data_IF_061877709050
#
_entry.id   IF_061877709050
#
_cell.length_a   1.000
_cell.length_b   1.000
_cell.length_c   1.000
_cell.angle_alpha   90.00
_cell.angle_beta   90.00
_cell.angle_gamma   90.00
#
_symmetry.space_group_name_H-M   'P 1'
#
loop_
_entity.id
_entity.type
_entity.pdbx_description
1 polymer ?
#
# COMPACT_ATOMS: atom_id res chain seq x y z
N UNK A 1 10.67 3.25 35.75
CA UNK A 1 10.84 4.11 35.20
C UNK A 1 11.35 4.79 34.64
N UNK A 2 11.65 3.95 33.52
CA UNK A 2 13.38 4.25 32.95
C UNK A 2 13.50 4.08 31.53
N UNK A 3 12.71 4.10 30.77
CA UNK A 3 12.83 4.95 29.16
C UNK A 3 11.85 5.21 28.45
N UNK A 4 10.61 4.84 28.99
CA UNK A 4 9.16 5.54 28.80
C UNK A 4 9.19 6.60 29.01
N UNK A 5 9.40 7.08 30.34
CA UNK A 5 9.26 8.87 30.93
C UNK A 5 10.40 9.18 29.80
N UNK A 6 11.65 8.91 30.19
CA UNK A 6 12.79 9.73 29.06
C UNK A 6 12.01 9.81 27.77
N UNK A 7 11.60 8.85 26.97
CA UNK A 7 10.98 9.35 25.77
C UNK A 7 9.90 10.70 25.52
N UNK A 8 9.14 10.34 26.63
CA UNK A 8 8.13 11.46 26.46
C UNK A 8 8.84 12.43 27.03
N UNK A 9 9.52 12.48 28.39
CA UNK A 9 10.20 14.35 28.55
C UNK A 9 11.16 14.42 27.31
N UNK A 10 11.54 13.58 26.44
CA UNK A 10 12.42 13.78 24.78
C UNK A 10 11.07 14.54 24.14
N UNK A 11 9.91 13.97 24.09
CA UNK A 11 8.63 14.49 22.95
C UNK A 11 8.35 15.52 23.60
N UNK A 12 7.95 15.95 24.52
CA UNK A 12 7.44 17.30 25.49
C UNK A 12 8.77 18.33 25.59
N UNK A 13 9.87 18.28 25.24
CA UNK A 13 11.04 18.68 25.23
C UNK A 13 10.52 19.97 24.11
N UNK A 14 10.06 19.30 23.07
CA UNK A 14 9.75 19.96 21.81
C UNK A 14 8.38 20.84 21.43
N UNK A 15 8.31 20.86 23.11
CA UNK A 15 6.20 21.67 22.83
C UNK A 15 7.25 23.40 23.03
N UNK A 16 8.19 23.68 23.10
CA UNK A 16 8.22 25.21 23.54
C UNK A 16 10.09 25.13 22.89
N UNK A 17 10.36 26.46 22.94
CA UNK A 17 11.63 27.15 22.28
C UNK A 17 11.08 26.95 20.33
N UNK A 18 11.81 28.20 20.13
CA UNK A 18 12.00 28.24 18.72
C UNK A 18 12.66 26.79 17.63
N UNK A 19 11.96 26.62 16.75
CA UNK A 19 12.29 24.99 15.87
C UNK A 19 14.01 25.35 15.26
N UNK A 20 14.31 24.53 15.47
CA UNK A 20 15.39 24.40 14.77
C UNK A 20 16.11 22.91 14.22
N UNK A 21 16.48 22.78 13.34
CA UNK A 21 17.20 20.88 13.03
C UNK A 21 17.80 20.47 14.23
N UNK A 22 18.43 20.72 15.29
CA UNK A 22 18.68 19.95 15.88
C UNK A 22 17.62 19.99 17.25
N UNK A 23 16.54 20.64 16.98
CA UNK A 23 15.56 21.37 18.02
C UNK A 23 14.19 20.94 17.24
N UNK A 24 14.00 19.75 17.19
CA UNK A 24 12.91 19.62 16.67
C UNK A 24 11.18 19.96 17.69
N UNK A 25 10.40 19.95 16.73
CA UNK A 25 8.57 20.28 17.23
C UNK A 25 8.37 18.97 17.97
N UNK A 26 7.42 19.39 19.26
CA UNK A 26 7.34 18.08 19.68
C UNK A 26 6.36 17.10 18.80
N UNK A 27 5.58 17.96 17.46
CA UNK A 27 4.57 16.94 17.03
C UNK A 27 5.41 15.76 15.84
N UNK A 28 6.72 16.26 15.31
CA UNK A 28 7.81 15.57 14.36
C UNK A 28 8.59 14.77 15.56
N UNK A 29 8.59 14.89 16.75
CA UNK A 29 9.34 13.92 18.03
C UNK A 29 8.72 13.02 17.83
N UNK A 30 7.70 13.03 17.93
CA UNK A 30 6.26 12.07 18.26
C UNK A 30 6.03 10.61 16.87
N UNK A 31 6.65 11.95 15.41
CA UNK A 31 5.97 11.58 14.02
C UNK A 31 7.66 10.29 13.87
N UNK A 32 8.73 10.99 14.29
CA UNK A 32 9.71 10.20 14.26
C UNK A 32 10.08 8.86 15.56
N UNK A 33 9.61 8.89 15.99
CA UNK A 33 9.22 8.08 17.45
C UNK A 33 8.14 6.62 16.73
N UNK A 34 7.19 6.89 16.36
CA UNK A 34 6.11 6.28 15.80
C UNK A 34 6.39 5.56 14.04
N UNK A 35 7.76 6.68 13.07
CA UNK A 35 7.94 5.67 12.27
C UNK A 35 9.32 4.79 12.72
N UNK A 36 9.60 5.13 13.41
CA UNK A 36 10.54 4.29 14.15
C UNK A 36 10.31 2.72 14.28
N UNK A 37 9.21 3.05 15.36
CA UNK A 37 8.28 1.56 16.09
C UNK A 37 7.42 1.10 14.60
N UNK A 38 6.94 1.63 14.22
CA UNK A 38 6.23 1.30 12.99
C UNK A 38 7.07 0.49 12.05
N UNK A 39 8.25 0.91 11.62
CA UNK A 39 9.35 0.42 10.17
C UNK A 39 9.65 -0.93 10.96
N UNK A 40 9.82 -0.67 12.71
CA UNK A 40 10.01 -2.23 13.46
C UNK A 40 8.91 -3.14 13.26
N UNK A 41 7.45 -2.71 13.25
CA UNK A 41 6.25 -3.53 13.34
C UNK A 41 6.60 -3.93 12.06
N UNK A 42 6.56 -2.91 11.16
CA UNK A 42 6.26 -3.72 9.35
C UNK A 42 7.34 -4.68 9.44
N UNK A 43 8.30 -4.58 9.56
CA UNK A 43 10.01 -5.95 9.70
C UNK A 43 9.47 -6.86 10.29
N UNK A 44 8.95 -6.69 11.33
CA UNK A 44 8.76 -8.15 12.35
C UNK A 44 7.17 -8.84 11.80
N UNK A 45 6.11 -8.12 11.32
CA UNK A 45 5.14 -8.66 11.24
C UNK A 45 4.45 -8.99 9.43
N UNK A 46 5.45 -8.44 8.43
CA UNK A 46 5.34 -8.42 7.01
C UNK A 46 4.88 -10.13 6.72
N UNK A 47 5.71 -10.84 7.08
CA UNK A 47 5.17 -12.26 6.92
C UNK A 47 3.91 -12.88 7.34
N UNK A 48 3.16 -11.76 8.59
CA UNK A 48 2.48 -12.32 9.67
C UNK A 48 2.65 -13.70 10.17
N UNK A 49 3.76 -14.56 10.56
CA UNK A 49 4.22 -15.50 10.42
C UNK A 49 5.10 -14.84 12.26
N UNK A 50 4.73 -15.17 13.21
CA UNK A 50 5.34 -15.21 14.44
C UNK A 50 5.97 -16.74 14.75
N UNK A 51 7.46 -17.03 14.58
CA UNK A 51 8.08 -18.03 15.10
C UNK A 51 7.93 -18.21 16.50
N UNK A 52 7.09 -19.25 17.16
CA UNK A 52 7.11 -19.46 18.58
C UNK A 52 7.57 -21.07 18.89
N UNK A 53 8.16 -21.03 19.85
CA UNK A 53 9.20 -21.84 20.40
C UNK A 53 10.52 -22.43 19.63
N UNK A 54 11.36 -22.68 20.67
CA UNK A 54 12.93 -22.94 20.55
C UNK A 54 12.91 -24.26 21.85
N UNK A 55 13.80 -25.00 21.44
CA UNK A 55 13.72 -26.11 22.32
C UNK A 55 12.66 -27.01 22.29
N UNK A 56 12.62 -28.58 21.87
CA UNK A 56 13.87 -29.77 21.77
C UNK A 56 13.18 -30.59 20.82
N UNK A 57 13.99 -31.12 19.75
CA UNK A 57 14.00 -32.88 19.08
C UNK A 57 12.78 -32.53 17.34
N UNK A 58 12.30 -31.74 17.22
CA UNK A 58 11.96 -31.69 15.67
C UNK A 58 12.60 -30.25 15.06
N UNK A 59 13.07 -30.21 14.06
CA UNK A 59 13.64 -29.40 13.19
C UNK A 59 12.16 -28.57 12.95
N UNK A 60 11.17 -28.10 13.08
CA UNK A 60 9.72 -27.39 12.37
C UNK A 60 9.50 -26.50 13.35
N UNK A 61 9.75 -25.23 12.36
CA UNK A 61 9.23 -24.11 12.64
C UNK A 61 7.49 -24.10 12.73
N UNK A 62 6.99 -23.67 13.87
CA UNK A 62 5.35 -23.86 13.74
C UNK A 62 5.24 -22.24 13.90
N UNK A 63 5.11 -21.46 12.62
CA UNK A 63 4.43 -19.99 13.00
C UNK A 63 3.02 -20.36 13.47
N UNK A 64 2.93 -18.97 14.13
CA UNK A 64 1.64 -18.54 14.59
C UNK A 64 0.89 -17.57 13.67
N UNK A 65 -0.23 -17.67 12.44
CA UNK A 65 -0.54 -16.49 12.08
C UNK A 65 -1.15 -15.19 12.79
N UNK A 66 -0.96 -14.50 12.33
CA UNK A 66 -1.19 -12.94 13.69
C UNK A 66 -1.55 -11.99 12.16
N UNK A 67 -3.17 -11.79 11.88
CA UNK A 67 -3.28 -11.07 10.66
C UNK A 67 -3.58 -9.46 10.76
N UNK A 68 -2.72 -8.98 11.79
CA UNK A 68 -2.57 -7.59 12.08
C UNK A 68 -2.69 -6.67 10.93
N UNK A 69 -1.21 -6.97 10.05
CA UNK A 69 -0.49 -6.13 8.74
C UNK A 69 -1.30 -6.42 7.32
N UNK A 70 -2.69 -7.42 7.77
CA UNK A 70 -3.02 -8.24 6.12
C UNK A 70 -4.28 -6.83 5.41
N UNK A 71 -4.79 -6.35 6.17
CA UNK A 71 -5.63 -5.02 5.59
C UNK A 71 -5.02 -4.13 4.94
N UNK A 72 -4.12 -3.67 5.39
CA UNK A 72 -3.08 -2.52 5.40
C UNK A 72 -1.91 -2.80 3.91
N UNK A 73 -1.80 -4.38 4.15
CA UNK A 73 -0.83 -5.08 3.65
C UNK A 73 -1.53 -5.23 1.95
N UNK A 74 -2.62 -5.88 1.42
CA UNK A 74 -3.45 -6.24 0.60
C UNK A 74 -4.05 -4.80 -0.12
N UNK A 75 -4.65 -3.79 0.60
CA UNK A 75 -4.74 -2.60 -0.27
C UNK A 75 -3.23 -1.60 -1.11
N UNK A 76 -2.31 -1.99 0.01
CA UNK A 76 -1.07 -1.87 -0.67
C UNK A 76 -0.75 -2.25 -1.96
N UNK A 77 -0.39 -3.84 -2.01
CA UNK A 77 -0.48 -4.77 -3.02
C UNK A 77 -1.65 -4.09 -4.30
N UNK A 78 -2.60 -3.86 -3.78
CA UNK A 78 -3.86 -3.08 -4.82
C UNK A 78 -3.80 -2.00 -5.49
N UNK A 79 -2.62 -1.36 -4.73
CA UNK A 79 -2.24 0.07 -5.52
C UNK A 79 -0.78 -0.03 -6.54
N UNK A 80 -0.60 -0.94 -6.10
CA UNK A 80 1.02 -1.87 -7.17
C UNK A 80 0.16 -2.04 -8.21
N UNK A 81 -0.59 -3.21 -8.42
CA UNK A 81 -1.25 -3.43 -9.20
C UNK A 81 -1.80 -2.66 -10.11
N UNK A 82 -2.53 -1.61 -9.63
CA UNK A 82 -3.54 -0.62 -9.98
C UNK A 82 -2.60 0.10 -10.90
N UNK A 83 -1.39 0.13 -10.72
CA UNK A 83 0.03 1.53 -11.08
C UNK A 83 0.44 0.06 -12.89
N UNK A 84 0.26 -1.06 -12.47
CA UNK A 84 0.51 -1.83 -13.91
C UNK A 84 -0.51 -1.22 -15.17
N UNK A 85 -2.00 -1.86 -14.22
CA UNK A 85 -3.22 -1.73 -14.89
C UNK A 85 -3.57 -0.36 -15.19
N UNK A 86 -2.69 0.44 -14.75
CA UNK A 86 -2.98 2.01 -16.02
C UNK A 86 -2.15 2.31 -16.34
N UNK A 87 -0.78 2.17 -16.55
CA UNK A 87 -0.08 2.32 -17.55
C UNK A 87 -0.12 1.20 -18.35
N UNK A 88 -0.48 -0.58 -18.42
CA UNK A 88 -0.74 -0.99 -19.13
C UNK A 88 -2.07 -0.65 -20.30
N UNK A 89 -3.36 -0.24 -19.46
CA UNK A 89 -4.18 0.40 -20.69
C UNK A 89 -3.61 1.59 -21.34
N UNK A 90 -3.35 2.65 -20.44
CA UNK A 90 -2.53 3.52 -21.20
C UNK A 90 -1.90 3.37 -22.88
N UNK A 91 -0.45 2.41 -22.45
CA UNK A 91 0.09 1.51 -23.26
C UNK A 91 -0.65 0.61 -24.49
N UNK A 92 -1.19 0.47 -24.11
CA UNK A 92 -2.67 -0.34 -25.09
C UNK A 92 -3.48 0.53 -25.71
N UNK A 93 -4.17 1.51 -25.20
CA UNK A 93 -4.69 2.53 -25.99
C UNK A 93 -3.74 3.65 -26.85
N UNK A 94 -2.82 3.35 -26.46
CA UNK A 94 -1.78 4.47 -27.65
C UNK A 94 -1.30 3.76 -28.74
N UNK A 95 -1.27 2.50 -28.61
CA UNK A 95 -0.75 1.30 -29.62
C UNK A 95 -1.94 1.33 -30.68
N UNK A 96 -3.18 0.69 -29.82
CA UNK A 96 -4.34 1.21 -30.77
C UNK A 96 -4.46 2.15 -31.09
N UNK A 97 -4.22 3.27 -31.11
CA UNK A 97 -4.43 4.58 -31.56
C UNK A 97 -3.69 4.97 -32.65
N UNK A 98 -2.22 4.62 -32.51
CA UNK A 98 -1.61 5.05 -33.37
C UNK A 98 -1.40 4.01 -34.26
N UNK A 99 -1.04 2.63 -33.97
CA UNK A 99 -0.82 1.70 -35.17
C UNK A 99 -2.20 0.30 -35.51
N UNK A 100 -3.24 0.86 -34.89
CA UNK A 100 -4.69 0.24 -35.44
C UNK A 100 -4.71 -1.64 -34.63
N UNK A 101 -5.71 -1.74 -34.66
CA UNK A 101 -5.95 -2.90 -34.01
C UNK A 101 -5.66 -3.93 -34.87
N UNK A 102 -4.64 -5.36 -34.90
CA UNK A 102 -4.56 -6.38 -36.27
C UNK A 102 -6.06 -6.40 -36.53
N UNK A 103 -5.90 -7.02 -37.81
CA UNK A 103 -6.96 -7.44 -38.45
C UNK A 103 -7.54 -8.99 -37.99
N UNK A 104 -8.53 -9.01 -37.25
CA UNK A 104 -9.38 -9.98 -36.61
C UNK A 104 -8.71 -9.93 -35.51
N UNK A 105 -8.31 -9.32 -34.45
CA UNK A 105 -7.64 -9.47 -33.29
C UNK A 105 -8.55 -8.74 -32.42
N UNK A 106 -8.45 -9.00 -31.19
CA UNK A 106 -9.03 -8.62 -29.92
C UNK A 106 -8.44 -7.53 -29.44
N UNK A 107 -9.11 -6.37 -29.03
CA UNK A 107 -9.04 -5.32 -28.22
C UNK A 107 -8.08 -5.60 -26.97
N UNK A 108 -6.98 -4.98 -26.52
CA UNK A 108 -6.19 -4.99 -25.34
C UNK A 108 -7.24 -4.72 -24.12
N UNK A 109 -6.57 -5.56 -23.38
CA UNK A 109 -7.74 -5.64 -22.06
C UNK A 109 -7.11 -6.17 -20.69
N UNK A 110 -7.31 -5.86 -19.25
CA UNK A 110 -7.07 -6.31 -18.15
C UNK A 110 -7.96 -7.36 -18.55
N UNK A 111 -7.23 -8.94 -18.47
CA UNK A 111 -8.34 -9.84 -18.12
C UNK A 111 -8.37 -10.27 -16.14
N UNK A 112 -7.19 -9.76 -15.77
CA UNK A 112 -7.77 -9.77 -14.14
C UNK A 112 -6.67 -9.34 -13.29
N UNK A 113 -6.40 -8.74 -12.51
CA UNK A 113 -5.92 -8.49 -11.65
C UNK A 113 -6.07 -9.45 -9.85
N UNK A 114 -5.03 -10.05 -9.62
CA UNK A 114 -5.09 -10.64 -8.28
C UNK A 114 -3.95 -10.06 -7.34
N UNK A 115 -4.56 -10.54 -5.83
CA UNK A 115 -3.94 -10.61 -4.89
C UNK A 115 -3.74 -11.26 -4.47
N UNK A 116 -2.74 -12.13 -4.01
CA UNK A 116 -2.39 -13.25 -3.19
C UNK A 116 -2.29 -12.06 -1.32
N UNK A 117 -2.50 -13.20 -0.74
CA UNK A 117 -1.61 -12.41 0.74
C UNK A 117 -0.53 -12.89 1.36
N UNK A 118 0.07 -14.08 0.68
CA UNK A 118 1.46 -14.72 0.82
C UNK A 118 2.55 -14.25 -0.12
N UNK A 119 2.23 -14.33 -1.57
CA UNK A 119 2.89 -13.95 -2.79
C UNK A 119 3.41 -12.71 -3.32
N UNK A 120 2.32 -12.05 -3.11
CA UNK A 120 2.14 -10.51 -3.87
C UNK A 120 1.07 -10.34 -4.65
N UNK A 121 0.87 -9.58 -5.64
CA UNK A 121 -0.04 -9.43 -6.70
C UNK A 121 0.03 -9.91 -8.21
N UNK A 122 -0.66 -9.90 -8.99
CA UNK A 122 -0.26 -10.16 -10.51
C UNK A 122 -1.86 -9.66 -11.45
N UNK A 123 -1.08 -8.68 -12.15
CA UNK A 123 -2.12 -7.82 -13.21
C UNK A 123 -1.48 -8.53 -14.48
N UNK A 124 -3.08 -9.57 -15.18
CA UNK A 124 -2.54 -10.20 -16.41
C UNK A 124 -3.68 -9.31 -17.49
N UNK A 125 -2.79 -9.08 -18.97
CA UNK A 125 -2.99 -8.57 -19.86
C UNK A 125 -3.61 -9.28 -21.06
N UNK A 126 -4.94 -9.34 -21.37
CA UNK A 126 -5.08 -10.28 -22.65
C UNK A 126 -5.69 -9.86 -23.72
N UNK A 127 -5.81 -9.77 -25.30
CA UNK A 127 -5.87 -9.80 -26.07
C UNK A 127 -5.08 -9.52 -27.20
N UNK A 128 -4.95 -9.16 -28.45
CA UNK A 128 -3.79 -9.17 -29.52
C UNK A 128 -2.84 -7.92 -29.50
N UNK A 129 -2.87 -7.26 -28.89
CA UNK A 129 -2.49 -5.36 -28.38
C UNK A 129 -1.85 -5.89 -26.81
N UNK A 130 -0.56 -6.14 -26.93
CA UNK A 130 0.16 -6.67 -25.71
C UNK A 130 0.64 -4.63 -25.78
N UNK A 131 0.69 -4.24 -23.84
CA UNK A 131 1.33 -3.26 -23.41
C UNK A 131 2.53 -3.40 -23.78
N UNK A 132 3.20 -1.97 -23.18
CA UNK A 132 4.65 -1.86 -23.26
C UNK A 132 4.85 -2.22 -21.88
N UNK A 133 5.83 -3.08 -22.07
CA UNK A 133 6.10 -3.77 -21.11
C UNK A 133 6.84 -3.36 -20.37
N UNK A 134 8.02 -2.38 -20.87
CA UNK A 134 9.11 -1.63 -20.20
C UNK A 134 8.53 -0.05 -19.60
N UNK A 135 7.57 -0.02 -20.20
CA UNK A 135 6.57 1.09 -18.89
C UNK A 135 5.95 0.56 -17.94
N UNK A 136 5.21 -0.57 -18.11
CA UNK A 136 3.74 -1.15 -17.45
C UNK A 136 4.81 -2.10 -16.62
N UNK A 137 5.89 -2.62 -16.23
CA UNK A 137 6.69 -3.53 -15.39
C UNK A 137 6.85 -2.49 -14.09
N UNK A 138 7.86 -1.20 -14.87
CA UNK A 138 8.02 -0.10 -13.95
C UNK A 138 7.00 0.83 -13.11
N UNK A 139 5.94 0.42 -13.74
CA UNK A 139 4.64 1.29 -13.36
C UNK A 139 3.91 0.94 -12.33
N UNK A 140 4.07 -0.35 -11.66
CA UNK A 140 3.82 -0.63 -10.32
C UNK A 140 4.51 -0.47 -8.83
N UNK A 141 5.84 -0.15 -9.36
CA UNK A 141 6.82 0.27 -8.45
C UNK A 141 7.02 1.92 -8.45
N UNK A 142 6.52 2.59 -9.60
CA UNK A 142 6.48 3.73 -9.24
C UNK A 142 5.31 4.45 -8.54
N UNK A 143 4.15 3.75 -8.95
CA UNK A 143 2.80 4.23 -8.52
C UNK A 143 2.84 4.31 -7.02
N UNK A 144 3.16 3.11 -6.45
CA UNK A 144 3.10 2.74 -5.22
C UNK A 144 3.78 3.52 -4.42
N UNK A 145 5.22 3.50 -4.66
CA UNK A 145 6.48 4.68 -4.49
C UNK A 145 5.59 5.73 -3.77
N UNK A 146 5.06 6.12 -5.33
CA UNK A 146 4.57 7.77 -4.86
C UNK A 146 3.59 8.08 -4.40
N UNK A 147 2.49 6.97 -4.44
CA UNK A 147 1.25 7.12 -3.65
C UNK A 147 1.91 7.20 -1.70
N UNK A 148 3.20 6.12 -1.77
CA UNK A 148 3.33 5.89 -0.36
C UNK A 148 4.23 6.69 0.22
N UNK A 149 4.74 7.74 -0.61
CA UNK A 149 5.40 9.12 -0.53
C UNK A 149 4.44 10.42 -0.08
N UNK A 150 3.72 10.08 -0.75
CA UNK A 150 2.42 11.57 -0.76
C UNK A 150 2.12 10.99 0.69
N UNK A 151 1.58 10.21 1.13
CA UNK A 151 1.37 9.95 2.64
C UNK A 151 1.79 9.42 3.33
N UNK A 152 3.40 9.64 3.38
CA UNK A 152 4.41 9.54 4.26
C UNK A 152 4.48 10.98 4.73
N UNK A 153 4.69 12.57 3.47
CA UNK A 153 5.03 13.60 3.11
C UNK A 153 3.59 14.17 4.27
N UNK A 154 2.34 14.18 3.89
CA UNK A 154 1.37 14.18 4.54
C UNK A 154 0.95 13.94 5.62
N UNK A 155 1.58 12.94 6.33
CA UNK A 155 1.56 12.19 7.86
C UNK A 155 2.32 13.19 8.74
N UNK A 156 3.28 14.08 8.70
CA UNK A 156 4.10 14.80 9.34
C UNK A 156 3.15 15.74 9.71
N UNK A 157 1.62 16.40 9.16
CA UNK A 157 0.90 17.75 9.28
C UNK A 157 -0.61 17.34 9.58
N UNK A 158 -1.68 17.35 10.87
CA UNK A 158 -2.71 17.04 11.24
C UNK A 158 -3.69 17.79 10.03
N UNK A 159 -3.14 18.89 9.65
CA UNK A 159 -4.50 19.54 8.40
C UNK A 159 -3.67 19.16 7.24
N UNK A 160 -2.48 18.72 6.63
CA UNK A 160 -1.94 18.04 5.62
C UNK A 160 -2.83 16.20 5.46
N UNK A 161 -2.91 15.90 6.73
CA UNK A 161 -3.32 14.54 6.60
C UNK A 161 -4.81 13.98 6.39
N UNK A 162 -5.44 15.51 6.61
CA UNK A 162 -6.77 15.45 5.97
C UNK A 162 -6.75 15.33 4.44
N UNK A 163 -5.81 15.91 3.85
CA UNK A 163 -5.91 15.65 2.04
C UNK A 163 -5.42 14.25 1.92
N UNK A 164 -4.64 13.53 3.00
CA UNK A 164 -3.77 12.74 2.59
C UNK A 164 -5.07 11.40 2.78
N UNK A 165 -5.54 11.68 4.08
CA UNK A 165 -6.97 10.51 3.94
C UNK A 165 -8.31 10.93 3.32
N UNK A 166 -8.41 11.81 2.64
CA UNK A 166 -9.09 12.08 1.37
C UNK A 166 -9.02 11.79 0.02
N UNK A 167 -7.28 11.65 0.10
CA UNK A 167 -6.50 10.82 -1.35
C UNK A 167 -6.53 9.31 -1.10
N UNK A 168 -6.79 9.29 0.48
CA UNK A 168 -6.53 7.59 0.37
C UNK A 168 -7.98 6.83 0.29
N UNK A 169 -9.16 7.58 0.75
CA UNK A 169 -10.64 7.23 0.54
C UNK A 169 -10.68 7.24 -0.82
N UNK A 170 -9.98 8.26 -2.11
CA UNK A 170 -10.78 8.35 -3.53
C UNK A 170 -9.80 6.82 -3.51
N UNK A 171 -8.63 6.77 -3.65
CA UNK A 171 -7.61 5.89 -3.80
C UNK A 171 -8.71 4.56 -4.30
N UNK A 172 -8.94 4.25 -2.69
CA UNK A 172 -9.53 3.14 -2.22
C UNK A 172 -10.84 2.97 -2.87
N UNK A 173 -12.12 4.33 -3.35
CA UNK A 173 -12.94 3.55 -3.94
C UNK A 173 -12.73 3.88 -5.32
N UNK A 174 -11.98 4.28 -5.72
CA UNK A 174 -11.79 4.00 -7.36
C UNK A 174 -11.20 2.70 -7.33
N UNK A 175 -10.28 2.40 -6.96
CA UNK A 175 -9.43 0.92 -6.47
C UNK A 175 -10.71 -0.16 -6.61
N UNK A 176 -11.58 -0.04 -5.91
CA UNK A 176 -13.09 -0.93 -5.64
C UNK A 176 -14.08 -0.84 -6.40
N UNK A 177 -13.73 0.24 -7.37
CA UNK A 177 -14.67 0.18 -8.50
C UNK A 177 -14.55 -0.16 -9.93
N UNK A 178 -12.92 -0.14 -10.19
CA UNK A 178 -11.87 -0.80 -10.97
C UNK A 178 -12.36 -2.65 -10.80
N UNK A 179 -12.14 -2.54 -9.57
CA UNK A 179 -12.41 -4.24 -9.20
C UNK A 179 -13.53 -4.69 -9.51
N UNK A 180 -14.72 -3.64 -9.44
CA UNK A 180 -16.15 -3.89 -9.78
C UNK A 180 -16.33 -4.22 -10.74
N UNK A 181 -15.45 -3.72 -12.27
CA UNK A 181 -15.59 -3.96 -13.47
C UNK A 181 -14.76 -4.74 -13.78
N UNK A 182 -13.39 -5.30 -13.36
CA UNK A 182 -12.66 -5.91 -13.80
C UNK A 182 -13.13 -8.12 -14.01
N UNK A 183 -14.13 -7.95 -13.73
CA UNK A 183 -14.93 -9.54 -13.44
C UNK A 183 -14.23 -9.88 -12.61
N UNK A 184 -13.78 -9.19 -10.84
CA UNK A 184 -13.67 -9.75 -9.83
C UNK A 184 -14.89 -10.66 -9.43
N UNK A 185 -14.43 -12.00 -9.26
CA UNK A 185 -15.13 -12.92 -8.57
C UNK A 185 -15.23 -12.43 -6.95
N UNK A 186 -16.91 -11.94 -6.94
CA UNK A 186 -17.14 -12.05 -5.33
C UNK A 186 -17.22 -13.56 -4.64
N UNK A 187 -16.13 -13.72 -3.85
CA UNK A 187 -15.72 -14.80 -2.80
C UNK A 187 -17.04 -15.14 -2.02
N UNK A 188 -18.04 -14.57 -1.74
CA UNK A 188 -18.95 -14.79 -0.88
C UNK A 188 -19.94 -15.61 -1.49
N UNK A 189 -20.18 -14.95 -2.87
CA UNK A 189 -21.11 -15.74 -4.08
C UNK A 189 -20.90 -17.14 -4.15
N UNK A 190 -19.16 -16.77 -4.52
CA UNK A 190 -18.68 -18.77 -4.44
C UNK A 190 -18.35 -19.71 -3.46
N UNK A 191 -18.61 -18.58 -2.25
CA UNK A 191 -18.00 -19.38 -0.59
C UNK A 191 -19.58 -19.63 0.06
N UNK A 192 -20.62 -18.95 -0.71
CA UNK A 192 -22.03 -19.09 -0.17
C UNK A 192 -22.47 -20.29 0.30
N UNK A 193 -22.51 -21.28 -0.23
CA UNK A 193 -22.83 -23.29 0.32
C UNK A 193 -21.70 -23.10 1.45
N UNK A 194 -20.72 -22.70 1.43
CA UNK A 194 -19.18 -23.36 2.35
C UNK A 194 -19.91 -21.83 4.01
N UNK A 195 -20.35 -21.20 4.00
CA UNK A 195 -21.02 -20.12 4.63
C UNK A 195 -22.22 -20.83 5.27
N UNK A 196 -22.93 -21.15 4.43
CA UNK A 196 -24.37 -22.09 5.32
C UNK A 196 -23.78 -22.94 5.69
N UNK A 197 -23.08 -24.11 4.98
CA UNK A 197 -22.41 -24.88 6.14
C UNK A 197 -22.21 -24.89 6.96
N UNK A 198 -21.08 -24.00 7.61
CA UNK A 198 -21.00 -23.48 8.92
C UNK A 198 -21.68 -22.75 9.65
N UNK A 199 -22.93 -22.01 8.80
CA UNK A 199 -24.20 -21.55 9.45
C UNK A 199 -24.90 -23.16 9.89
N UNK A 200 -25.30 -24.14 9.02
CA UNK A 200 -26.01 -25.09 9.16
C UNK A 200 -25.56 -25.89 10.56
N UNK A 201 -23.99 -26.21 10.67
CA UNK A 201 -23.19 -26.60 12.14
C UNK A 201 -23.14 -26.20 12.94
N UNK A 202 -22.86 -24.67 13.05
CA UNK A 202 -22.51 -23.94 14.29
C UNK A 202 -23.76 -23.11 14.79
N UNK A 203 -24.70 -23.15 13.89
CA UNK A 203 -25.94 -22.22 14.53
C UNK A 203 -27.30 -22.62 14.71
N UNK A 204 -27.26 -23.86 13.47
CA UNK A 204 -28.56 -24.19 13.44
C UNK A 204 -28.35 -26.09 14.09
N UNK A 205 -27.01 -26.12 14.89
CA UNK A 205 -26.78 -27.75 14.86
C UNK A 205 -27.21 -28.82 14.15
N UNK A 206 -27.68 -29.05 12.41
CA UNK A 206 -28.15 -29.86 11.72
C UNK A 206 -27.11 -30.17 11.01
N UNK A 207 -26.30 -31.32 11.27
CA UNK A 207 -25.21 -32.32 10.06
C UNK A 207 -26.00 -32.21 8.88
N UNK A 208 -27.34 -32.93 8.79
CA UNK A 208 -27.66 -33.35 7.48
C UNK A 208 -27.47 -32.66 6.42
N UNK A 209 -27.92 -31.38 7.06
CA UNK A 209 -27.81 -29.97 6.01
C UNK A 209 -26.53 -29.52 6.13
N UNK A 210 -25.93 -29.59 6.59
CA UNK A 210 -24.07 -29.44 7.02
C UNK A 210 -23.79 -30.05 5.96
N UNK A 211 -23.92 -31.77 5.80
CA UNK A 211 -23.37 -32.29 4.83
C UNK A 211 -24.27 -31.92 2.54
N UNK A 212 -25.30 -32.02 2.97
CA UNK A 212 -25.87 -31.54 1.96
C UNK A 212 -25.37 -29.90 1.15
N UNK A 213 -24.97 -29.12 2.02
CA UNK A 213 -24.31 -27.87 1.62
C UNK A 213 -22.79 -28.12 1.43
N UNK A 214 -22.18 -28.59 2.22
CA UNK A 214 -20.88 -28.87 1.26
C UNK A 214 -20.41 -29.62 0.62
N UNK A 215 -21.34 -30.74 0.32
CA UNK A 215 -21.74 -31.39 -1.19
C UNK A 215 -21.72 -30.80 -2.25
N UNK A 216 -22.77 -29.46 -2.29
CA UNK A 216 -23.20 -28.67 -3.12
C UNK A 216 -21.79 -27.69 -3.51
N UNK A 217 -21.02 -27.37 -2.40
CA UNK A 217 -19.97 -26.40 -2.79
C UNK A 217 -18.87 -27.24 -3.32
N UNK A 218 -19.09 -28.34 -2.69
CA UNK A 218 -17.49 -29.44 -4.12
C UNK A 218 -18.14 -29.62 -5.23
N UNK A 219 -19.19 -29.81 -5.22
CA UNK A 219 -19.23 -30.24 -6.96
C UNK A 219 -19.43 -28.67 -7.65
N UNK A 220 -20.04 -27.54 -7.30
CA UNK A 220 -19.93 -26.23 -7.80
C UNK A 220 -18.72 -25.77 -7.91
N UNK A 221 -17.24 -26.13 -7.26
CA UNK A 221 -16.43 -26.10 -6.88
C UNK A 221 -15.45 -26.90 -7.97
N UNK A 222 -15.75 -28.34 -7.84
CA UNK A 222 -15.48 -28.89 -9.05
C UNK A 222 -15.79 -28.13 -10.66
N UNK A 223 -17.08 -28.00 -10.45
CA UNK A 223 -17.73 -27.52 -12.09
C UNK A 223 -16.77 -26.21 -12.45
N UNK A 224 -16.87 -25.67 -11.63
CA UNK A 224 -15.46 -24.20 -12.25
C UNK A 224 -14.16 -24.66 -12.20
N UNK A 225 -13.76 -25.59 -11.59
CA UNK A 225 -12.30 -26.25 -11.87
C UNK A 225 -12.20 -26.77 -13.46
N UNK A 226 -13.20 -27.06 -13.82
CA UNK A 226 -13.63 -27.45 -15.16
C UNK A 226 -13.36 -26.75 -16.69
N UNK A 227 -13.81 -25.88 -16.34
CA UNK A 227 -13.84 -24.60 -17.20
C UNK A 227 -12.54 -23.78 -16.67
N UNK A 228 -11.64 -23.08 -15.91
CA UNK A 228 -10.53 -22.68 -15.54
C UNK A 228 -9.65 -23.24 -16.35
N UNK A 229 -8.72 -22.18 -17.02
CA UNK A 229 -7.61 -22.17 -17.86
C UNK A 229 -6.04 -22.18 -17.34
N UNK A 230 -6.17 -22.36 -16.07
CA UNK A 230 -5.09 -22.59 -14.93
C UNK A 230 -5.09 -23.73 -14.28
N UNK A 231 -4.35 -24.74 -13.69
CA UNK A 231 -4.73 -25.66 -12.45
C UNK A 231 -3.15 -25.84 -12.18
N UNK A 232 -3.15 -25.40 -10.88
CA UNK A 232 -2.22 -25.49 -10.17
C UNK A 232 -1.41 -27.01 -10.57
N UNK A 233 -0.39 -27.28 -10.12
CA UNK A 233 0.42 -28.80 -10.13
C UNK A 233 0.34 -29.26 -8.74
N UNK A 234 -0.30 -29.13 -7.94
CA UNK A 234 -0.55 -29.31 -6.61
C UNK A 234 -2.33 -29.69 -6.83
N UNK A 235 -1.84 -30.92 -6.31
CA UNK A 235 -4.10 -31.27 -6.14
C UNK A 235 -4.61 -30.10 -4.94
N UNK A 236 -3.83 -29.57 -3.74
CA UNK A 236 -4.55 -28.86 -2.99
C UNK A 236 -4.22 -27.77 -3.47
N UNK A 237 -3.90 -26.64 -4.30
CA UNK A 237 -3.55 -25.26 -4.93
C UNK A 237 -4.53 -24.73 -5.24
N UNK A 238 -4.96 -23.58 -4.51
CA UNK A 238 -6.19 -22.77 -4.67
C UNK A 238 -6.81 -22.55 -6.36
N UNK A 239 -7.67 -22.66 -7.16
CA UNK A 239 -7.83 -22.91 -8.66
C UNK A 239 -7.57 -21.26 -8.97
N UNK A 240 -7.54 -21.20 -10.51
CA UNK A 240 -7.05 -19.44 -10.84
C UNK A 240 -8.48 -18.76 -10.33
N UNK A 241 -9.26 -19.39 -10.27
CA UNK A 241 -11.17 -18.66 -9.59
C UNK A 241 -10.42 -18.38 -8.41
N UNK A 242 -9.82 -19.29 -7.56
CA UNK A 242 -10.32 -19.23 -6.35
C UNK A 242 -8.97 -18.14 -6.23
N UNK A 243 -7.77 -17.81 -7.12
CA UNK A 243 -6.86 -16.78 -6.91
C UNK A 243 -6.87 -14.96 -7.58
N UNK A 244 -8.31 -14.91 -7.69
CA UNK A 244 -9.17 -13.91 -7.82
C UNK A 244 -9.19 -13.03 -6.76
N UNK A 245 -8.67 -11.66 -6.73
CA UNK A 245 -8.78 -11.45 -5.55
C UNK A 245 -10.62 -10.98 -4.84
N UNK A 246 -10.90 -11.93 -4.08
CA UNK A 246 -12.24 -11.64 -3.57
C UNK A 246 -12.90 -10.16 -3.27
N UNK A 247 -13.95 -9.46 -4.24
CA UNK A 247 -13.91 -8.39 -4.33
C UNK A 247 -14.65 -8.05 -2.75
N UNK A 248 -15.27 -8.96 -2.32
CA UNK A 248 -15.57 -8.68 -0.78
C UNK A 248 -14.04 -8.64 0.13
N UNK A 249 -12.89 -9.00 -0.18
CA UNK A 249 -11.69 -8.55 1.02
C UNK A 249 -11.76 -7.07 0.53
N UNK A 250 -11.34 -7.02 -0.71
CA UNK A 250 -10.88 -5.58 -0.77
C UNK A 250 -12.02 -4.27 -0.15
N UNK A 251 -13.29 -5.10 -0.69
CA UNK A 251 -14.16 -4.31 0.09
C UNK A 251 -14.03 -3.95 1.31
N UNK A 252 -13.96 -5.27 2.06
CA UNK A 252 -13.63 -5.37 3.33
C UNK A 252 -12.79 -4.66 4.47
N UNK A 253 -11.36 -4.66 3.66
CA UNK A 253 -10.48 -3.67 3.72
C UNK A 253 -10.38 -2.66 3.78
N UNK A 254 -11.62 -2.12 2.74
CA UNK A 254 -11.89 -0.47 2.53
C UNK A 254 -12.65 0.00 3.55
N UNK A 255 -13.59 -0.71 3.64
CA UNK A 255 -14.54 0.02 4.37
C UNK A 255 -13.89 0.16 6.11
N UNK A 256 -12.64 -1.32 6.35
CA UNK A 256 -12.12 -1.33 7.65
C UNK A 256 -10.77 0.09 8.17
N UNK A 257 -10.09 0.25 6.80
CA UNK A 257 -9.29 1.40 6.65
C UNK A 257 -10.21 2.94 7.04
N UNK A 258 -11.39 2.86 6.10
CA UNK A 258 -12.41 3.71 6.01
C UNK A 258 -13.08 4.74 7.87
N UNK A 259 -13.13 3.25 8.06
CA UNK A 259 -13.84 3.20 9.68
C UNK A 259 -12.29 4.37 10.60
N UNK A 260 -11.21 3.49 10.19
CA UNK A 260 -10.33 3.88 10.75
C UNK A 260 -9.55 5.22 10.50
N UNK A 261 -9.58 6.03 9.08
CA UNK A 261 -9.79 7.29 8.82
C UNK A 261 -10.88 7.87 9.49
N UNK A 262 -11.83 7.54 9.39
CA UNK A 262 -13.33 8.15 9.86
C UNK A 262 -13.28 8.61 11.66
N UNK A 263 -12.86 7.56 12.36
CA UNK A 263 -12.50 7.70 13.47
C UNK A 263 -11.27 8.24 14.14
N UNK A 264 -10.13 8.11 13.47
CA UNK A 264 -9.17 9.09 13.65
C UNK A 264 -9.68 10.57 13.01
N UNK A 265 -10.30 10.93 11.80
CA UNK A 265 -10.62 12.52 11.75
C UNK A 265 -11.33 13.18 12.84
N UNK A 266 -12.42 11.77 12.87
CA UNK A 266 -13.08 13.27 14.24
C UNK A 266 -12.56 13.28 15.95
N UNK A 267 -11.04 13.02 15.69
CA UNK A 267 -10.59 12.59 17.56
C UNK A 267 -9.86 14.06 17.06
N UNK A 268 -9.07 14.58 18.69
CA UNK A 268 -8.31 15.07 18.74
C UNK A 268 -7.66 15.85 17.68
N UNK A 269 -8.69 16.85 16.48
CA UNK A 269 -8.72 17.61 15.58
C UNK A 269 -7.98 16.65 14.76
N UNK A 270 -7.87 15.94 14.57
CA UNK A 270 -7.50 15.09 13.65
C UNK A 270 -6.01 14.41 13.70
N UNK A 271 -5.57 15.21 14.77
CA UNK A 271 -3.40 14.52 15.14
C UNK A 271 -3.51 13.30 14.42
N UNK A 272 -4.12 11.66 14.81
CA UNK A 272 -4.65 11.03 14.92
C UNK A 272 -4.38 10.17 13.32
N UNK A 273 -4.67 11.10 12.60
CA UNK A 273 -4.33 10.84 11.36
C UNK A 273 -2.86 11.26 10.53
N UNK A 274 -2.33 11.83 11.35
CA UNK A 274 -0.89 11.87 11.30
C UNK A 274 -0.77 10.66 10.92
N UNK A 275 -0.95 9.55 12.19
CA UNK A 275 -0.16 8.14 12.44
C UNK A 275 -0.45 7.23 11.86
N UNK A 276 -2.01 7.49 10.94
CA UNK A 276 -2.27 6.63 9.97
C UNK A 276 -2.38 6.85 8.49
N UNK A 277 -1.58 7.98 8.37
CA UNK A 277 -1.32 8.32 7.20
C UNK A 277 0.53 7.90 6.88
N UNK A 278 1.27 8.40 8.47
CA UNK A 278 2.65 7.57 8.22
C UNK A 278 2.92 6.52 8.18
N UNK A 279 2.05 5.60 8.93
CA UNK A 279 2.36 4.58 8.73
C UNK A 279 1.61 3.38 6.96
N UNK A 280 0.69 4.21 6.89
CA UNK A 280 0.41 3.89 5.19
C UNK A 280 1.61 3.61 4.29
N UNK A 281 1.74 5.51 4.31
CA UNK A 281 2.67 5.53 3.61
C UNK A 281 4.10 5.04 3.83
N UNK A 282 4.71 4.66 4.62
CA UNK A 282 5.87 3.95 5.49
C UNK A 282 5.72 2.19 4.71
N UNK A 283 4.41 1.68 4.89
CA UNK A 283 4.13 0.44 4.73
C UNK A 283 3.74 0.38 2.78
N UNK A 284 3.28 1.00 2.45
CA UNK A 284 3.32 1.18 0.81
C UNK A 284 5.28 1.86 0.58
N UNK A 285 5.65 2.29 1.36
CA UNK A 285 6.98 2.36 0.59
C UNK A 285 7.99 1.19 0.66
N UNK A 286 7.57 0.58 2.15
CA UNK A 286 8.63 -0.76 1.92
C UNK A 286 7.92 -1.90 1.85
N UNK A 287 7.00 -1.82 0.98
CA UNK A 287 6.21 -2.97 0.55
C UNK A 287 7.09 -3.50 -0.87
N UNK A 288 7.22 -1.99 -1.77
CA UNK A 288 8.03 -2.20 -2.64
C UNK A 288 9.39 -2.49 -2.93
N UNK A 289 10.38 -2.02 -1.68
CA UNK A 289 11.56 -2.35 -0.66
C UNK A 289 11.48 -3.51 -0.89
N UNK A 290 10.68 -4.66 -0.45
CA UNK A 290 10.77 -5.79 0.50
C UNK A 290 10.47 -6.56 -0.80
N UNK A 291 9.18 -6.87 -1.97
CA UNK A 291 9.37 -6.80 -3.10
C UNK A 291 10.47 -7.30 -4.03
N UNK A 292 11.39 -6.11 -3.78
CA UNK A 292 12.23 -5.96 -4.53
C UNK A 292 13.72 -7.31 -4.08
N UNK A 293 13.69 -7.18 -2.51
CA UNK A 293 14.79 -7.51 -1.44
C UNK A 293 14.31 -8.79 -1.88
N UNK A 294 13.04 -9.43 -1.41
CA UNK A 294 12.88 -10.84 -1.67
C UNK A 294 13.18 -11.83 -3.13
N UNK A 295 12.02 -10.99 -4.19
CA UNK A 295 12.19 -11.49 -5.66
C UNK A 295 13.15 -11.16 -6.31
N UNK A 296 13.80 -10.04 -6.27
CA UNK A 296 15.03 -9.61 -7.11
C UNK A 296 16.27 -10.19 -6.67
N UNK A 297 16.58 -10.23 -5.41
CA UNK A 297 18.05 -10.52 -4.90
C UNK A 297 17.95 -11.83 -4.54
N UNK A 298 17.18 -12.28 -3.23
CA UNK A 298 17.07 -13.53 -2.75
C UNK A 298 16.66 -14.97 -3.39
N UNK A 299 15.29 -14.66 -4.31
CA UNK A 299 14.72 -15.85 -4.56
C UNK A 299 14.78 -15.31 -6.51
N UNK A 300 15.66 -14.51 -7.01
CA UNK A 300 15.61 -14.18 -8.27
C UNK A 300 15.82 -14.73 -9.34
N UNK A 301 16.38 -16.33 -8.86
CA UNK A 301 16.25 -17.36 -10.10
C UNK A 301 15.34 -18.16 -10.06
N UNK A 302 14.15 -18.15 -9.41
CA UNK A 302 13.15 -19.27 -9.06
C UNK A 302 11.51 -18.24 -9.47
N UNK A 303 12.13 -16.88 -8.69
CA UNK A 303 10.39 -16.13 -8.81
C UNK A 303 10.41 -15.39 -10.06
N UNK A 304 9.24 -15.32 -10.66
CA UNK A 304 8.72 -15.21 -11.68
C UNK A 304 8.05 -13.37 -11.78
N UNK A 305 8.80 -12.55 -10.79
CA UNK A 305 8.28 -11.36 -10.34
C UNK A 305 8.68 -10.32 -11.69
N UNK A 306 8.20 -9.32 -10.75
CA UNK A 306 8.31 -7.95 -12.43
C UNK A 306 10.05 -7.68 -12.61
N UNK A 307 11.19 -7.85 -11.79
CA UNK A 307 12.02 -7.58 -12.02
C UNK A 307 12.59 -8.16 -12.67
N UNK A 308 12.38 -9.84 -12.77
CA UNK A 308 12.58 -10.80 -13.27
C UNK A 308 12.03 -10.26 -14.95
N UNK A 309 10.88 -10.51 -15.11
CA UNK A 309 10.65 -10.02 -16.18
C UNK A 309 11.11 -8.75 -16.97
N UNK A 310 11.39 -7.26 -16.25
CA UNK A 310 12.07 -6.54 -16.87
C UNK A 310 13.24 -6.45 -17.10
N UNK A 311 14.13 -7.79 -16.44
CA UNK A 311 15.03 -8.04 -16.99
C UNK A 311 15.16 -8.90 -18.31
N UNK A 312 14.38 -9.65 -18.11
CA UNK A 312 14.19 -10.71 -19.67
C UNK A 312 13.59 -9.82 -20.46
N UNK A 313 12.80 -8.74 -20.69
CA UNK A 313 12.35 -7.93 -21.99
C UNK A 313 13.16 -6.79 -22.05
N UNK A 314 14.20 -6.51 -21.33
CA UNK A 314 15.38 -6.07 -21.59
C UNK A 314 16.75 -6.64 -22.47
N UNK A 315 16.90 -8.14 -21.93
CA UNK A 315 17.74 -8.74 -22.65
C UNK A 315 17.24 -9.69 -24.06
N UNK A 316 15.75 -9.55 -24.12
CA UNK A 316 15.16 -9.57 -25.46
C UNK A 316 15.18 -8.91 -26.98
N UNK A 317 15.02 -7.40 -25.90
CA UNK A 317 15.26 -6.46 -26.83
C UNK A 317 16.64 -6.12 -27.62
N UNK A 318 18.01 -6.32 -26.52
CA UNK A 318 18.96 -6.33 -27.05
C UNK A 318 19.67 -7.52 -27.88
N UNK A 319 19.10 -8.69 -27.51
CA UNK A 319 19.07 -9.66 -28.93
C UNK A 319 18.59 -9.32 -29.85
N UNK A 320 17.47 -8.96 -30.15
CA UNK A 320 16.87 -8.20 -31.14
C UNK A 320 17.73 -7.36 -32.20
N UNK A 321 18.40 -6.54 -31.15
CA UNK A 321 18.82 -5.47 -31.35
C UNK A 321 20.68 -5.89 -32.02
N UNK A 322 20.98 -6.34 -31.23
CA UNK A 322 22.25 -6.88 -31.80
C UNK A 322 21.97 -7.88 -33.34
N UNK A 323 20.76 -8.63 -32.90
CA UNK A 323 21.13 -10.05 -34.53
C UNK A 323 20.47 -8.89 -35.50
N UNK A 324 19.69 -7.92 -35.69
CA UNK A 324 19.35 -6.86 -36.25
C UNK A 324 20.46 -5.52 -36.66
N UNK A 325 21.22 -5.56 -36.00
CA UNK A 325 22.53 -4.65 -36.13
C UNK A 325 23.77 -5.33 -35.54
N UNK A 326 24.47 -6.13 -37.05
CA UNK A 326 26.03 -7.00 -36.00
C UNK A 326 27.05 -6.07 -36.15
N UNK A 327 26.71 -5.08 -37.07
CA UNK A 327 28.05 -3.79 -37.47
C UNK A 327 28.19 -3.13 -36.32
N UNK A 328 26.83 -2.68 -35.83
CA UNK A 328 27.21 -1.85 -34.19
C UNK A 328 27.25 -2.27 -32.88
N UNK A 329 27.80 -1.35 -32.10
CA UNK A 329 28.42 -1.53 -31.05
C UNK A 329 27.35 -2.63 -29.93
N UNK A 330 27.12 -3.75 -29.90
CA UNK A 330 26.50 -4.84 -29.27
C UNK A 330 25.67 -4.34 -27.87
N UNK A 331 24.93 -4.34 -27.60
CA UNK A 331 23.65 -3.82 -26.23
C UNK A 331 24.18 -5.08 -25.42
N UNK A 332 24.41 -4.83 -24.05
CA UNK A 332 24.55 -5.83 -23.24
C UNK A 332 23.68 -6.39 -22.34
N UNK A 333 23.93 -7.29 -22.10
CA UNK A 333 22.75 -8.29 -21.45
C UNK A 333 22.91 -8.08 -19.85
N UNK A 334 21.70 -7.42 -19.32
CA UNK A 334 21.76 -7.52 -17.45
C UNK A 334 21.37 -8.72 -16.95
N UNK A 335 21.41 -8.78 -15.86
CA UNK A 335 21.32 -9.24 -14.94
C UNK A 335 19.96 -9.02 -13.95
N UNK A 336 19.12 -9.65 -13.87
CA UNK A 336 17.99 -9.36 -12.70
C UNK A 336 18.73 -8.40 -11.05
N UNK A 337 19.33 -9.22 -10.32
CA UNK A 337 19.95 -8.44 -9.59
C UNK A 337 20.39 -6.97 -9.66
N UNK A 338 21.15 -6.63 -11.20
CA UNK A 338 21.55 -4.86 -11.49
C UNK A 338 19.71 -4.09 -11.33
N UNK A 339 18.94 -4.65 -12.13
CA UNK A 339 17.57 -4.24 -12.05
C UNK A 339 17.11 -4.04 -10.26
N UNK A 340 17.08 -4.66 -9.73
CA UNK A 340 17.00 -4.79 -8.09
C UNK A 340 17.64 -3.91 -7.52
N UNK A 341 18.93 -4.16 -7.38
CA UNK A 341 20.17 -3.01 -6.83
C UNK A 341 19.52 -1.28 -7.15
N UNK A 342 19.24 -1.50 -8.85
CA UNK A 342 18.89 0.48 -9.13
C UNK A 342 17.58 0.59 -8.84
N UNK A 343 16.22 -0.14 -8.80
CA UNK A 343 15.42 -0.07 -8.27
C UNK A 343 15.11 -0.06 -7.01
N UNK A 344 16.13 -0.50 -5.87
CA UNK A 344 16.36 -1.00 -4.43
C UNK A 344 16.38 0.52 -4.27
N UNK A 345 17.96 1.21 -4.66
CA UNK A 345 18.53 2.44 -4.49
C UNK A 345 17.85 3.67 -5.17
N UNK A 346 16.95 3.48 -6.13
CA UNK A 346 15.86 4.49 -6.34
C UNK A 346 14.71 4.82 -5.31
N UNK A 347 14.37 3.68 -5.18
CA UNK A 347 13.03 3.51 -4.03
C UNK A 347 13.67 4.21 -2.71
N UNK A 348 15.06 3.70 -2.24
CA UNK A 348 15.13 4.14 -0.56
C UNK A 348 15.60 5.64 -0.52
N UNK A 349 16.15 6.11 -1.77
CA UNK A 349 16.56 7.37 -1.94
C UNK A 349 15.38 8.12 -1.72
N UNK A 350 14.49 7.96 -2.80
CA UNK A 350 13.10 8.71 -2.62
C UNK A 350 11.91 8.79 -1.33
N UNK A 351 12.31 7.69 -0.56
CA UNK A 351 11.63 7.42 0.64
C UNK A 351 12.19 8.43 1.79
N UNK A 352 13.85 8.39 1.93
CA UNK A 352 14.52 9.28 2.51
C UNK A 352 14.82 11.18 2.23
N UNK A 353 14.61 10.83 0.80
CA UNK A 353 14.06 12.87 1.00
C UNK A 353 13.21 13.09 0.91
N UNK A 354 11.67 12.34 1.23
CA UNK A 354 10.53 12.83 1.59
C UNK A 354 10.57 13.04 2.74
N UNK A 355 11.09 11.69 3.83
CA UNK A 355 11.18 11.95 4.94
C UNK A 355 12.11 13.30 5.44
N UNK A 356 13.05 13.52 4.82
CA UNK A 356 13.84 15.45 5.37
C UNK A 356 13.20 16.15 4.92
N UNK A 357 12.48 15.69 3.81
CA UNK A 357 11.53 16.92 3.15
C UNK A 357 10.34 17.58 4.22
N UNK A 358 9.25 16.03 4.60
CA UNK A 358 8.14 16.27 5.98
C UNK A 358 9.23 17.29 6.99
N UNK A 359 10.37 16.47 6.79
CA UNK A 359 10.87 17.02 8.76
C UNK A 359 11.42 18.25 8.16
N UNK A 360 11.48 19.46 6.94
CA UNK A 360 12.07 20.38 7.11
C UNK A 360 10.90 21.25 6.95
N UNK A 361 9.66 20.52 5.81
CA UNK A 361 8.68 21.57 5.55
C UNK A 361 7.74 22.02 7.16
N UNK A 362 7.28 20.37 7.67
CA UNK A 362 6.24 20.69 9.07
C UNK A 362 6.92 20.97 9.90
N UNK A 363 7.12 22.27 11.28
CA UNK A 363 7.89 22.48 11.39
C UNK A 363 7.01 22.73 12.70
N UNK A 364 5.54 22.85 12.75
CA UNK A 364 4.63 22.96 13.35
C UNK A 364 4.83 22.21 15.17
N UNK A 365 4.19 22.74 16.15
CA UNK A 365 3.80 22.40 17.11
C UNK A 365 2.46 20.82 17.31
N UNK A 366 2.34 20.18 17.87
CA UNK A 366 0.74 19.77 17.81
C UNK A 366 -0.31 20.47 18.51
N UNK A 367 -0.24 21.76 19.38
CA UNK A 367 -1.37 22.37 19.39
C UNK A 367 -1.49 23.17 17.91
N UNK A 368 -0.52 24.04 17.70
CA UNK A 368 -0.52 24.40 16.32
C UNK A 368 -1.32 23.83 15.19
N UNK A 369 -0.43 22.48 15.22
CA UNK A 369 -1.08 21.80 14.05
C UNK A 369 -3.00 21.45 14.76
N UNK A 370 -3.20 21.00 15.31
CA UNK A 370 -4.94 21.10 15.69
C UNK A 370 -5.60 22.32 15.80
N UNK A 371 -5.17 23.49 15.50
CA UNK A 371 -5.81 24.70 15.52
C UNK A 371 -5.75 25.18 14.10
N UNK A 372 -4.73 24.93 13.14
CA UNK A 372 -4.88 24.97 11.73
C UNK A 372 -5.68 23.79 11.05
N UNK A 373 -5.64 22.67 11.95
CA UNK A 373 -6.73 21.34 11.27
C UNK A 373 -8.41 22.36 11.04
N UNK A 374 -8.41 22.92 12.60
CA UNK A 374 -10.19 22.78 12.84
C UNK A 374 -10.76 24.10 11.48
N UNK A 375 -9.82 25.02 11.01
CA UNK A 375 -9.83 25.63 9.65
C UNK A 375 -10.47 24.57 7.99
N UNK A 376 -9.94 23.49 7.88
CA UNK A 376 -10.50 22.61 7.39
C UNK A 376 -11.39 21.12 7.62
N UNK A 377 -12.77 21.32 7.57
CA UNK A 377 -13.50 20.19 7.67
C UNK A 377 -13.42 19.85 9.49
N UNK A 378 -13.14 20.20 10.05
CA UNK A 378 -13.14 20.63 11.60
C UNK A 378 -13.16 18.76 12.28
N UNK A 379 -12.61 18.71 12.95
CA UNK A 379 -13.04 17.47 14.22
C UNK A 379 -14.17 17.27 14.93
N UNK A 380 -14.42 16.63 15.31
CA UNK A 380 -15.96 16.37 16.22
C UNK A 380 -15.75 16.87 17.73
N UNK A 381 -14.36 15.91 18.35
CA UNK A 381 -13.74 16.21 19.28
C UNK A 381 -12.00 17.12 19.31
N UNK A 382 -12.15 18.21 19.64
CA UNK A 382 -10.90 18.93 20.21
C UNK A 382 -9.72 18.58 20.37
N UNK A 383 -8.81 18.95 20.39
CA UNK A 383 -7.20 18.33 21.09
C UNK A 383 -7.02 19.72 22.12
N UNK A 384 -7.24 18.39 23.62
CA UNK A 384 -6.76 19.37 24.80
C UNK A 384 -8.31 19.79 25.22
N UNK A 385 -8.21 19.93 26.90
CA UNK A 385 -8.99 20.94 27.20
C UNK A 385 -9.29 22.41 26.37
N UNK A 386 -10.28 22.88 26.20
CA UNK A 386 -10.39 24.60 25.22
C UNK A 386 -9.71 25.00 25.97
N UNK A 387 -8.35 25.26 26.49
CA UNK A 387 -7.68 26.08 27.45
C UNK A 387 -7.83 27.71 26.30
N UNK A 388 -8.96 28.30 26.12
CA UNK A 388 -8.81 29.63 25.60
C UNK A 388 -7.47 30.47 26.13
N UNK A 389 -6.45 30.03 26.93
CA UNK A 389 -5.23 30.70 27.21
C UNK A 389 -4.24 30.42 26.58
N UNK A 390 -3.99 29.27 25.69
CA UNK A 390 -3.29 29.18 24.09
C UNK A 390 -3.61 29.47 22.98
N UNK A 391 -5.26 29.07 22.67
CA UNK A 391 -5.62 29.64 21.64
C UNK A 391 -5.91 31.76 21.80
N UNK A 392 -6.37 31.97 22.70
CA UNK A 392 -5.81 32.93 23.35
C UNK A 392 -3.96 33.72 23.11
N UNK A 393 -3.07 33.41 23.47
CA UNK A 393 -2.25 33.23 23.41
C UNK A 393 -0.97 33.60 21.30
N UNK A 394 -1.71 32.12 20.56
CA UNK A 394 -1.47 32.72 19.55
C UNK A 394 -2.00 33.46 18.99
N UNK A 395 -3.66 33.53 18.97
CA UNK A 395 -3.85 34.93 18.49
C UNK A 395 -3.49 36.20 18.82
N UNK A 396 -3.01 36.13 20.31
CA UNK A 396 -2.23 37.36 20.35
C UNK A 396 -1.15 37.68 19.60
N UNK A 397 -0.09 36.36 19.48
CA UNK A 397 1.28 37.08 18.69
C UNK A 397 1.09 36.79 17.41
N UNK A 398 -0.42 36.16 16.27
CA UNK A 398 -0.50 36.28 15.26
C UNK A 398 -0.91 37.68 15.05
N UNK A 399 -1.74 37.97 15.96
CA UNK A 399 -2.80 39.96 15.80
C UNK A 399 -0.67 41.25 16.06
N UNK A 400 -0.30 40.44 16.82
CA UNK A 400 0.62 41.10 17.08
C UNK A 400 1.45 41.32 15.78
N UNK A 401 1.93 40.03 15.11
CA UNK A 401 3.13 40.25 13.76
C UNK A 401 2.14 40.70 12.68
N UNK A 402 0.92 40.77 12.48
CA UNK A 402 -0.35 41.83 11.54
C UNK A 402 0.22 42.84 11.96
N UNK A 403 0.11 43.48 13.29
CA UNK A 403 0.03 44.85 13.40
C UNK A 403 1.43 45.69 13.01
N UNK A 404 2.23 44.74 13.48
CA UNK A 404 3.73 44.84 13.28
C UNK A 404 4.26 45.17 11.91
N UNK A 405 3.23 44.42 10.86
CA UNK A 405 4.03 44.51 9.76
C UNK A 405 3.02 45.57 8.42
N UNK A 406 1.30 46.38 9.23
CA UNK A 406 0.78 47.37 9.36
C UNK A 406 1.79 48.58 9.66
N UNK A 407 1.90 49.08 10.65
CA UNK A 407 2.78 49.81 11.46
C UNK A 407 4.38 49.58 10.44
N UNK A 408 4.71 48.66 10.64
CA UNK A 408 6.38 48.80 9.78
C UNK A 408 6.40 49.39 8.63
N UNK A 409 5.45 49.34 7.92
CA UNK A 409 4.96 49.74 6.42
C UNK A 409 4.72 51.80 6.27
N UNK A 410 4.73 52.02 7.49
CA UNK A 410 4.10 53.45 7.27
C UNK A 410 5.46 54.32 7.91
N UNK A 411 6.83 53.75 7.64
CA UNK A 411 8.32 54.75 7.71
C UNK A 411 9.34 55.09 6.48
#
# INVERSE_FOLDING_TARGET
MGAWQSLEDWVEEGKSGPWSPSHPSDAQRESMVFLAFAFLVILIFWQCKIPYWYFIEKKKFKTVFFPVLTPFKLLTVLYHELGHAVVGMLTIWYKELWYGIPEGGDRGRIDFIMIDKYEGGLTKFGGDVEPIYSLTLPAGYVGSCLIGCWFLFTGFDAKWSKFGAISLLILTSIATLICFFVKAKSGLINNWYYIISWVYKWVLFNEEKTRKAMRRHENKKAERNESARYRHDNAEGPTEIDLHASQDLIIGCSLFVGLLLTLAWMWDDSIWLRFIMLFMGLLSALYAVWDIILDGIRYAKVAKSDITYMAEEHNRKAKIHNKLNPERRQKRQRSTTFYAILWLFTKTDMIILVVVLGYFVFRKTKVEQAIESREFLPAKFHYGPSDLEEDVRIAGDAFKEGMGNLVGNGS
#
